data_IF_968456153982
#
_entry.id   IF_968456153982
#
_cell.length_a   1.000
_cell.length_b   1.000
_cell.length_c   1.000
_cell.angle_alpha   90.00
_cell.angle_beta   90.00
_cell.angle_gamma   90.00
#
_symmetry.space_group_name_H-M   'P 1'
#
loop_
_entity.id
_entity.type
_entity.pdbx_description
1 polymer ?
#
# COMPACT_ATOMS: atom_id res chain seq x y z
N UNK A 1 -7.99 -6.09 -40.45
CA UNK A 1 -6.95 -5.54 -39.94
C UNK A 1 -6.61 -5.32 -38.88
N UNK A 2 -6.33 -6.32 -38.23
CA UNK A 2 -6.02 -6.16 -36.12
C UNK A 2 -4.65 -5.57 -36.35
N UNK A 3 -4.45 -4.37 -36.04
CA UNK A 3 -3.00 -3.55 -35.16
C UNK A 3 -2.89 -3.84 -33.90
N UNK A 4 -2.17 -4.81 -33.18
CA UNK A 4 -1.74 -5.09 -32.02
C UNK A 4 -0.98 -3.90 -31.61
N UNK A 5 -1.62 -3.51 -30.47
CA UNK A 5 -1.29 -2.16 -29.43
C UNK A 5 -0.85 -3.07 -28.55
N UNK A 6 1.09 -3.61 -28.92
CA UNK A 6 1.97 -3.66 -28.05
C UNK A 6 2.28 -2.22 -27.24
N UNK A 7 1.63 -1.59 -26.29
CA UNK A 7 2.70 -0.45 -25.60
C UNK A 7 3.01 -1.00 -24.83
N UNK A 8 4.35 -0.93 -25.20
CA UNK A 8 5.31 -0.75 -24.19
C UNK A 8 5.39 -0.81 -22.46
N UNK A 9 5.16 -2.16 -21.95
CA UNK A 9 5.11 -2.29 -20.07
C UNK A 9 6.58 -2.67 -19.90
N UNK A 10 7.59 -2.53 -20.44
CA UNK A 10 8.71 -2.74 -19.99
C UNK A 10 9.74 -1.99 -18.81
N UNK A 11 9.53 -0.47 -18.93
CA UNK A 11 9.75 0.49 -18.28
C UNK A 11 9.46 0.54 -17.20
N UNK A 12 8.43 0.26 -16.09
CA UNK A 12 8.06 0.23 -15.00
C UNK A 12 7.78 -0.83 -14.03
N UNK A 13 8.74 -1.91 -14.14
CA UNK A 13 9.21 -2.74 -13.23
C UNK A 13 9.20 -2.58 -11.70
N UNK A 14 8.97 -2.90 -10.63
CA UNK A 14 9.70 -2.86 -9.05
C UNK A 14 10.48 -2.85 -9.14
N UNK A 15 11.73 -2.47 -8.58
CA UNK A 15 12.98 -2.54 -8.20
C UNK A 15 13.45 -4.05 -7.68
N UNK A 16 13.96 -4.90 -8.47
CA UNK A 16 14.79 -6.35 -8.13
C UNK A 16 13.44 -7.26 -8.58
N UNK A 17 12.19 -6.93 -9.22
CA UNK A 17 11.43 -7.97 -10.36
C UNK A 17 12.53 -8.93 -11.24
N UNK A 18 12.03 -10.55 -10.70
CA UNK A 18 13.36 -10.97 -11.21
C UNK A 18 12.61 -12.07 -12.48
N UNK A 19 11.17 -12.29 -12.23
CA UNK A 19 9.84 -13.26 -12.75
C UNK A 19 9.20 -12.14 -13.61
N UNK A 20 8.83 -13.15 -14.72
CA UNK A 20 7.71 -12.22 -15.86
C UNK A 20 6.66 -12.93 -15.10
N UNK A 21 5.78 -12.40 -14.46
CA UNK A 21 4.35 -13.21 -14.35
C UNK A 21 3.40 -12.72 -15.69
N UNK A 22 2.80 -14.60 -16.29
CA UNK A 22 1.63 -14.59 -16.86
C UNK A 22 0.54 -13.27 -16.78
N UNK A 23 0.10 -12.63 -18.06
CA UNK A 23 -0.93 -11.41 -17.63
C UNK A 23 -2.09 -11.81 -16.86
N UNK A 24 -2.72 -12.93 -16.77
CA UNK A 24 -4.09 -13.10 -15.55
C UNK A 24 -3.94 -13.98 -14.32
N UNK A 25 -2.42 -13.92 -14.19
CA UNK A 25 -1.99 -14.80 -12.98
C UNK A 25 -2.44 -14.60 -11.55
N UNK A 26 -3.37 -15.09 -10.69
CA UNK A 26 -3.35 -14.65 -9.34
C UNK A 26 -3.07 -15.97 -8.34
N UNK A 27 -2.53 -15.56 -7.00
CA UNK A 27 -2.34 -16.44 -6.24
C UNK A 27 -3.39 -17.60 -5.92
N UNK A 28 -3.09 -19.15 -6.33
CA UNK A 28 -3.82 -19.71 -5.34
C UNK A 28 -3.78 -20.66 -4.66
N UNK A 29 -4.36 -21.19 -3.41
CA UNK A 29 -4.36 -21.98 -2.34
C UNK A 29 -3.98 -23.43 -2.89
N UNK A 30 -3.81 -23.62 -4.37
CA UNK A 30 -3.06 -25.06 -4.93
C UNK A 30 -2.07 -24.94 -5.13
N UNK A 31 -1.22 -23.80 -4.76
CA UNK A 31 0.48 -24.00 -5.44
C UNK A 31 1.13 -23.93 -4.27
N UNK A 32 2.38 -23.96 -4.21
CA UNK A 32 3.27 -23.31 -2.75
C UNK A 32 3.42 -22.26 -2.47
N UNK A 33 2.98 -22.18 -1.41
CA UNK A 33 2.20 -20.61 -0.42
C UNK A 33 4.25 -19.78 -0.85
N UNK A 34 4.21 -18.52 -1.18
CA UNK A 34 4.92 -17.68 -1.60
C UNK A 34 6.01 -18.15 -2.24
N UNK A 35 5.43 -18.81 -3.63
CA UNK A 35 6.57 -19.24 -4.32
C UNK A 35 7.07 -18.23 -4.97
N UNK A 36 7.85 -18.12 -6.19
CA UNK A 36 8.52 -16.60 -6.98
C UNK A 36 7.30 -16.03 -7.15
N UNK A 37 6.46 -16.84 -7.99
CA UNK A 37 5.17 -16.24 -9.07
C UNK A 37 4.42 -15.25 -7.45
N UNK A 38 3.95 -16.09 -6.90
CA UNK A 38 3.31 -15.09 -5.59
C UNK A 38 3.98 -13.86 -5.41
N UNK A 39 4.92 -13.84 -4.74
CA UNK A 39 5.53 -13.09 -4.56
C UNK A 39 6.24 -11.99 -5.22
N UNK A 40 6.35 -12.24 -6.75
CA UNK A 40 5.93 -11.41 -7.94
C UNK A 40 4.98 -10.31 -8.05
N UNK A 41 3.57 -11.25 -8.00
CA UNK A 41 2.40 -10.84 -7.88
C UNK A 41 1.95 -9.64 -6.65
N UNK A 42 2.26 -10.14 -5.71
CA UNK A 42 2.39 -9.35 -4.69
C UNK A 42 3.71 -7.86 -4.47
N UNK A 43 4.70 -8.19 -4.86
CA UNK A 43 5.81 -6.80 -5.43
C UNK A 43 5.41 -5.84 -6.04
N UNK A 44 4.70 -6.59 -7.18
CA UNK A 44 3.84 -5.50 -8.44
C UNK A 44 2.69 -4.81 -8.25
N UNK A 45 1.89 -5.78 -7.22
CA UNK A 45 0.80 -5.28 -6.36
C UNK A 45 1.03 -4.00 -5.22
N UNK A 46 2.19 -4.23 -4.90
CA UNK A 46 2.43 -3.07 -3.46
C UNK A 46 3.50 -2.14 -4.37
N UNK A 47 4.08 -2.40 -5.46
CA UNK A 47 4.83 -1.23 -6.38
C UNK A 47 3.89 -0.21 -6.73
N UNK A 48 3.06 -0.95 -7.53
CA UNK A 48 1.64 0.05 -7.71
C UNK A 48 0.84 0.84 -7.43
N UNK A 49 0.60 -0.06 -6.02
CA UNK A 49 -0.33 0.81 -5.00
C UNK A 49 1.02 2.31 -4.57
N UNK A 50 2.02 1.83 -4.46
CA UNK A 50 2.94 2.85 -3.47
C UNK A 50 2.92 3.72 -4.80
N UNK A 51 2.78 4.08 -6.28
CA UNK A 51 2.95 4.55 -7.37
C UNK A 51 1.40 5.48 -7.44
N UNK A 52 0.52 4.96 -7.14
CA UNK A 52 -0.75 5.49 -6.77
C UNK A 52 -1.39 6.74 -5.90
N UNK A 53 -0.40 5.98 -4.71
CA UNK A 53 -0.32 7.06 -3.19
C UNK A 53 0.48 8.40 -3.69
N UNK A 54 2.05 8.06 -4.40
CA UNK A 54 2.47 9.17 -4.69
C UNK A 54 2.37 10.38 -5.84
N UNK A 55 1.43 9.87 -6.57
CA UNK A 55 0.97 10.52 -7.99
C UNK A 55 -0.75 11.19 -6.99
N UNK A 56 -1.10 10.62 -6.39
CA UNK A 56 -2.07 11.26 -5.58
C UNK A 56 -1.59 12.63 -4.46
N UNK A 57 -0.32 11.77 -4.01
CA UNK A 57 0.05 13.10 -3.39
C UNK A 57 0.73 14.15 -3.91
N UNK A 58 1.39 13.96 -5.62
CA UNK A 58 1.55 15.22 -6.22
C UNK A 58 0.48 15.94 -7.05
N UNK A 59 -0.79 15.32 -6.98
CA UNK A 59 -2.00 15.92 -7.86
C UNK A 59 -2.58 17.14 -6.39
N UNK A 60 -2.40 16.45 -5.60
CA UNK A 60 -3.20 17.30 -4.18
C UNK A 60 -2.03 18.59 -3.82
N UNK A 61 -0.74 18.28 -4.10
CA UNK A 61 0.59 19.41 -4.09
C UNK A 61 -0.04 20.52 -4.96
N UNK A 62 0.19 20.14 -6.30
CA UNK A 62 -0.48 21.19 -7.79
C UNK A 62 -1.47 21.69 -7.30
N UNK A 63 -2.46 21.32 -6.35
CA UNK A 63 -4.11 22.07 -6.39
C UNK A 63 -3.27 23.34 -5.35
N UNK A 64 -2.80 22.56 -4.11
CA UNK A 64 -2.41 23.95 -2.96
C UNK A 64 -1.02 24.69 -3.92
N UNK A 65 -0.93 24.14 -4.73
CA UNK A 65 0.52 25.65 -5.40
C UNK A 65 -0.61 26.49 -6.72
N UNK A 66 -1.34 25.77 -7.02
CA UNK A 66 -1.87 27.20 -8.15
C UNK A 66 -3.51 27.06 -7.40
N UNK A 67 -3.86 26.86 -6.63
CA UNK A 67 -4.98 27.69 -6.17
C UNK A 67 -4.07 29.39 -6.02
N UNK A 68 -4.75 30.16 -6.24
CA UNK A 68 -3.97 31.68 -6.12
C UNK A 68 -4.39 32.07 -4.58
N UNK A 69 -2.84 32.77 -4.21
CA UNK A 69 -2.48 33.48 -2.82
C UNK A 69 -3.73 34.13 -2.74
N UNK A 70 -5.00 34.35 -2.88
CA UNK A 70 -6.21 34.54 -2.27
C UNK A 70 -6.28 34.69 -1.53
N UNK A 71 -6.01 36.01 -0.66
CA UNK A 71 -5.94 35.67 1.00
C UNK A 71 -7.51 35.55 1.56
N UNK A 72 -8.00 34.43 1.79
CA UNK A 72 -9.27 34.27 2.68
C UNK A 72 -9.50 35.52 3.30
N UNK A 73 -10.62 35.83 2.45
CA UNK A 73 -11.55 37.20 3.31
C UNK A 73 -11.64 36.37 5.06
N UNK A 74 -12.30 37.65 6.01
CA UNK A 74 -12.49 36.84 7.37
C UNK A 74 -13.43 35.69 7.54
N UNK A 75 -14.49 35.47 6.55
CA UNK A 75 -15.57 34.60 6.58
C UNK A 75 -14.75 33.22 5.78
N UNK A 76 -14.17 33.23 4.89
CA UNK A 76 -13.66 32.34 4.11
C UNK A 76 -12.11 31.63 4.76
N UNK A 77 -11.63 32.56 6.02
CA UNK A 77 -10.51 32.03 6.61
C UNK A 77 -10.82 30.42 7.24
N UNK A 78 -11.75 30.78 8.16
CA UNK A 78 -12.33 29.75 8.51
C UNK A 78 -12.24 28.03 8.03
N UNK A 79 -12.76 28.14 6.78
CA UNK A 79 -12.94 27.12 6.09
C UNK A 79 -11.84 26.77 5.61
N UNK A 80 -11.13 27.69 4.67
CA UNK A 80 -9.79 27.38 4.42
C UNK A 80 -8.61 26.57 5.47
N UNK A 81 -8.62 27.43 6.56
CA UNK A 81 -7.14 26.81 7.72
C UNK A 81 -8.11 25.12 8.21
N UNK A 82 -9.68 25.23 8.07
CA UNK A 82 -9.82 23.27 8.48
C UNK A 82 -9.40 22.63 7.23
N UNK A 83 -9.63 23.22 6.00
CA UNK A 83 -9.37 22.12 4.47
C UNK A 83 -7.75 22.04 4.51
N UNK A 84 -6.72 22.86 5.00
CA UNK A 84 -5.58 22.97 5.26
C UNK A 84 -5.27 21.51 6.31
N UNK A 85 -5.72 21.55 7.45
CA UNK A 85 -5.47 20.95 8.69
C UNK A 85 -6.22 19.47 7.92
N UNK A 86 -6.88 19.31 7.01
CA UNK A 86 -7.40 18.06 6.56
C UNK A 86 -6.12 17.19 5.69
N UNK A 87 -5.86 18.67 4.56
CA UNK A 87 -4.76 17.76 3.83
C UNK A 87 -3.71 17.47 4.32
N UNK A 88 -3.30 18.14 5.64
CA UNK A 88 -1.66 17.77 6.39
C UNK A 88 -2.21 16.44 6.66
N UNK A 89 -3.36 16.35 7.72
CA UNK A 89 -3.79 14.91 8.03
C UNK A 89 -3.53 13.48 7.07
N UNK A 90 -4.25 14.16 5.64
CA UNK A 90 -4.29 13.09 4.87
C UNK A 90 -3.03 12.56 4.34
N UNK A 91 -2.32 13.46 3.78
CA UNK A 91 -0.53 13.40 3.85
C UNK A 91 -0.20 12.64 5.03
N UNK A 92 0.12 13.15 5.99
CA UNK A 92 0.25 12.17 7.15
C UNK A 92 0.18 11.03 7.26
N UNK A 93 -1.07 10.57 6.83
CA UNK A 93 -1.40 9.18 6.65
C UNK A 93 -0.53 8.47 5.11
N UNK A 94 -0.96 8.92 4.03
CA UNK A 94 -0.04 8.35 2.98
C UNK A 94 1.20 8.21 2.76
N UNK A 95 2.26 8.97 3.72
CA UNK A 95 3.49 8.60 4.24
C UNK A 95 3.64 7.39 4.73
N UNK A 96 3.05 7.87 5.96
CA UNK A 96 3.09 6.64 6.99
C UNK A 96 2.46 4.87 6.17
N UNK A 97 1.66 5.36 5.41
CA UNK A 97 1.26 4.04 4.29
C UNK A 97 2.27 3.35 3.43
N UNK A 98 3.20 4.69 2.89
CA UNK A 98 4.37 4.38 2.19
C UNK A 98 5.18 3.48 2.67
N UNK A 99 5.73 4.13 3.76
CA UNK A 99 6.56 3.53 5.10
C UNK A 99 6.12 1.87 4.85
N UNK A 100 5.30 1.44 5.21
CA UNK A 100 4.63 0.46 5.69
C UNK A 100 4.60 -0.61 4.27
N UNK A 101 4.16 -0.09 3.18
CA UNK A 101 4.38 -0.23 1.95
C UNK A 101 6.00 -0.87 1.67
N UNK A 102 6.82 -0.39 1.89
CA UNK A 102 8.63 -0.08 1.94
C UNK A 102 8.82 -1.39 2.74
N UNK A 103 8.56 -1.26 3.92
CA UNK A 103 8.57 -2.28 4.92
C UNK A 103 8.35 -3.84 3.74
N UNK A 104 6.96 -3.93 3.54
CA UNK A 104 6.61 -5.00 3.17
C UNK A 104 7.14 -5.32 1.90
N UNK A 105 7.65 -4.71 1.18
CA UNK A 105 8.14 -4.73 -0.06
C UNK A 105 10.51 -5.31 0.36
N UNK A 106 10.74 -4.84 1.84
CA UNK A 106 11.48 -5.67 2.59
C UNK A 106 11.38 -6.98 2.81
N UNK A 107 10.33 -7.10 3.00
CA UNK A 107 10.05 -8.61 3.74
C UNK A 107 9.98 -9.50 2.30
N UNK A 108 9.45 -9.03 1.78
CA UNK A 108 9.58 -10.09 0.25
C UNK A 108 10.99 -9.80 -0.32
N UNK A 109 11.96 -9.13 -0.07
CA UNK A 109 13.74 -9.47 -0.19
C UNK A 109 14.32 -10.31 0.99
N UNK A 110 13.40 -10.14 1.41
CA UNK A 110 14.04 -11.39 2.96
C UNK A 110 13.39 -12.32 3.13
N UNK A 111 12.56 -12.53 2.35
CA UNK A 111 11.66 -13.94 2.49
C UNK A 111 11.19 -13.89 3.29
N UNK A 112 10.80 -13.15 4.41
CA UNK A 112 9.48 -13.15 5.22
C UNK A 112 8.73 -12.89 4.80
N UNK A 113 8.09 -12.22 4.05
CA UNK A 113 6.87 -11.85 3.86
C UNK A 113 5.53 -13.20 3.43
N UNK A 114 4.63 -12.95 3.78
CA UNK A 114 3.09 -13.60 3.75
C UNK A 114 3.20 -14.54 5.38
N UNK A 115 4.27 -14.82 6.17
CA UNK A 115 4.15 -14.95 7.28
C UNK A 115 3.81 -14.05 8.56
N UNK A 116 3.45 -14.72 9.41
CA UNK A 116 2.75 -13.27 10.75
C UNK A 116 3.78 -12.73 11.48
N UNK A 117 4.40 -12.19 11.88
CA UNK A 117 5.73 -11.16 12.93
C UNK A 117 5.96 -11.87 14.15
N UNK A 118 4.52 -12.24 14.84
CA UNK A 118 4.09 -12.69 16.10
C UNK A 118 4.36 -14.19 16.55
N UNK A 119 3.91 -15.00 15.52
CA UNK A 119 3.47 -16.43 15.27
C UNK A 119 4.13 -17.43 14.43
N UNK A 120 4.66 -16.76 13.74
CA UNK A 120 5.17 -17.29 12.22
C UNK A 120 4.44 -17.89 11.77
N UNK A 121 3.14 -17.66 11.85
CA UNK A 121 2.44 -18.91 10.70
C UNK A 121 1.57 -17.80 9.57
N UNK A 122 1.47 -18.61 8.26
CA UNK A 122 0.93 -18.34 7.20
C UNK A 122 -0.14 -17.48 7.20
N UNK A 123 0.27 -15.93 6.75
CA UNK A 123 -1.25 -14.92 6.21
C UNK A 123 -1.88 -15.70 5.31
N UNK A 124 -3.17 -15.79 5.36
CA UNK A 124 -4.10 -16.54 4.58
C UNK A 124 -3.76 -15.59 3.52
N UNK A 125 -4.11 -16.02 1.88
CA UNK A 125 -3.94 -15.68 0.74
C UNK A 125 -5.02 -14.28 0.49
N UNK A 126 -6.28 -14.57 0.54
CA UNK A 126 -7.46 -14.11 0.45
C UNK A 126 -7.07 -12.74 1.71
N UNK A 127 -6.39 -12.65 2.73
CA UNK A 127 -6.05 -11.35 3.70
C UNK A 127 -5.19 -10.78 2.89
N UNK A 128 -4.15 -11.18 2.25
CA UNK A 128 -2.98 -10.40 1.78
C UNK A 128 -3.35 -9.85 0.43
N UNK A 129 -4.24 -10.59 -0.28
CA UNK A 129 -4.85 -9.64 -1.15
C UNK A 129 -6.12 -8.93 -0.95
N UNK A 130 -6.63 -8.84 0.14
CA UNK A 130 -7.27 -7.83 0.91
C UNK A 130 -6.42 -6.67 1.37
N UNK A 131 -5.14 -6.91 2.10
CA UNK A 131 -4.44 -6.03 2.71
C UNK A 131 -2.85 -6.60 2.64
N UNK A 132 -2.68 -6.17 1.52
CA UNK A 132 -0.88 -6.30 1.15
C UNK A 132 0.12 -6.20 2.01
N UNK A 133 -0.19 -5.17 2.83
CA UNK A 133 0.81 -4.98 3.69
C UNK A 133 0.83 -5.52 5.19
N UNK A 134 -0.37 -6.59 5.43
CA UNK A 134 -0.93 -7.19 6.50
C UNK A 134 0.19 -7.64 7.16
N UNK A 135 0.51 -7.97 8.27
CA UNK A 135 1.96 -8.30 9.18
C UNK A 135 1.87 -9.23 10.01
N UNK A 136 0.25 -9.73 10.68
CA UNK A 136 0.03 -10.42 11.85
C UNK A 136 -1.15 -11.41 11.12
N UNK A 137 -1.62 -12.52 11.44
CA UNK A 137 -2.91 -12.99 11.38
C UNK A 137 -3.87 -12.80 11.48
N UNK A 138 -5.21 -13.21 11.36
CA UNK A 138 -6.75 -12.26 11.79
C UNK A 138 -6.47 -12.97 13.25
N UNK A 139 -6.06 -14.09 13.79
CA UNK A 139 -6.12 -14.37 15.16
C UNK A 139 -4.84 -13.67 15.89
N UNK A 140 -3.88 -13.12 15.24
CA UNK A 140 -3.41 -12.64 16.08
C UNK A 140 -3.02 -11.24 16.13
N UNK A 141 -4.19 -10.86 15.13
CA UNK A 141 -4.37 -9.30 15.80
C UNK A 141 -5.58 -8.89 16.64
N UNK A 142 -6.31 -10.16 16.27
CA UNK A 142 -7.70 -10.14 17.43
C UNK A 142 -7.26 -10.06 18.96
N UNK A 143 -6.51 -11.08 18.99
CA UNK A 143 -5.61 -11.68 20.38
C UNK A 143 -4.53 -9.80 20.34
N UNK A 144 -3.86 -9.38 19.46
CA UNK A 144 -3.15 -7.91 19.99
C UNK A 144 -4.20 -6.72 20.49
N UNK A 145 -5.16 -6.81 19.75
CA UNK A 145 -6.52 -5.83 19.73
C UNK A 145 -7.09 -5.99 21.19
N UNK A 146 -7.74 -7.40 21.75
CA UNK A 146 -8.11 -7.44 23.21
C UNK A 146 -6.90 -7.15 23.77
N UNK A 147 -5.94 -7.64 24.06
CA UNK A 147 -4.69 -7.04 24.72
C UNK A 147 -4.20 -5.56 24.91
N UNK A 148 -4.67 -4.89 24.13
CA UNK A 148 -4.55 -3.33 23.86
C UNK A 148 -5.66 -2.68 24.85
N UNK A 149 -6.97 -2.79 23.87
CA UNK A 149 -8.04 -2.82 25.09
C UNK A 149 -7.82 -3.19 26.61
N UNK A 150 -7.71 -4.49 26.81
CA UNK A 150 -7.22 -4.09 28.41
C UNK A 150 -6.89 -3.31 28.84
N UNK A 151 -5.64 -2.76 28.13
CA UNK A 151 -4.26 -1.91 28.87
C UNK A 151 -4.60 -1.07 28.93
N UNK A 152 -5.56 -0.21 28.42
CA UNK A 152 -6.24 1.15 28.49
C UNK A 152 -7.20 1.28 29.65
N UNK A 153 -8.07 0.20 29.59
CA UNK A 153 -8.97 0.30 31.01
C UNK A 153 -8.30 0.78 32.29
N UNK A 154 -7.07 0.56 32.63
CA UNK A 154 -6.28 0.17 33.51
C UNK A 154 -5.63 1.75 33.69
#
# INVERSE_FOLDING_TARGET
MASVLNSDKDGDKPPKSTVALPADYRPSSDEEFMNPLQLEYFRQRLWDWKKQILAEAEGTLAVLQNEPLREPDLNDRASSETDWSIELRTRDRQRKLISKIDAALRRIDDGEYGYCEVTGEPISLGRLEARPIATMTVEAQERHERQEKISRDD
#
